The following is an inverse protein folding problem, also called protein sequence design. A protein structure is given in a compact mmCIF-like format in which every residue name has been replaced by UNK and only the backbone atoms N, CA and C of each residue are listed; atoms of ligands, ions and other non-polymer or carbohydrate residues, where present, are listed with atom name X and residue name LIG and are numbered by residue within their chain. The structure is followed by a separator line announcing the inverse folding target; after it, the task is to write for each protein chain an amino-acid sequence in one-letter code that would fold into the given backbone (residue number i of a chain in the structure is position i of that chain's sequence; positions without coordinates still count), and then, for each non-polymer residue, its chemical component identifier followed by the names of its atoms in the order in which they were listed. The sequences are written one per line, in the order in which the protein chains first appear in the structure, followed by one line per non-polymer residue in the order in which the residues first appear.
data_IF_882125731005
#
_entry.id   IF_882125731005
#
_cell.length_a   1.000
_cell.length_b   1.000
_cell.length_c   1.000
_cell.angle_alpha   90.00
_cell.angle_beta   90.00
_cell.angle_gamma   90.00
#
_symmetry.space_group_name_H-M   'P 1'
#
loop_
_entity.id
_entity.type
_entity.pdbx_description
1 polymer ?
#
# COMPACT_ATOMS: atom_id res chain seq x y z
N UNK A 1 4.34 22.56 17.52
CA UNK A 1 3.50 21.54 17.81
C UNK A 1 3.49 20.46 16.57
N UNK A 2 3.97 19.63 15.92
CA UNK A 2 3.78 18.90 15.04
C UNK A 2 2.42 18.42 15.79
N UNK A 3 1.20 18.22 15.03
CA UNK A 3 -0.07 17.35 15.37
C UNK A 3 0.25 16.09 15.07
N UNK A 4 -0.09 14.89 15.30
CA UNK A 4 0.14 13.90 14.76
C UNK A 4 -1.55 13.32 14.19
N UNK A 5 -1.72 12.67 13.09
CA UNK A 5 -3.15 12.07 12.44
C UNK A 5 -3.46 11.48 13.53
N UNK A 6 -5.04 11.34 13.88
CA UNK A 6 -5.89 10.92 15.12
C UNK A 6 -7.06 10.73 13.88
N UNK A 7 -7.26 9.38 14.20
CA UNK A 7 -8.12 8.22 13.88
C UNK A 7 -9.39 7.83 14.68
N UNK A 8 -10.65 7.44 14.55
CA UNK A 8 -11.44 7.36 15.25
C UNK A 8 -11.55 7.51 17.02
N UNK A 9 -10.54 8.95 16.95
CA UNK A 9 -10.33 9.60 18.26
C UNK A 9 -9.14 9.38 18.85
N UNK A 10 -8.30 8.58 18.07
CA UNK A 10 -6.86 8.51 18.70
C UNK A 10 -5.73 8.55 18.15
N UNK A 11 -4.81 9.56 18.48
CA UNK A 11 -3.72 9.52 18.20
C UNK A 11 -2.82 8.67 17.08
N UNK A 12 -2.14 8.59 16.18
CA UNK A 12 -1.58 7.58 15.88
C UNK A 12 0.15 8.08 16.13
N UNK A 13 0.84 6.97 16.40
CA UNK A 13 2.49 7.18 17.15
C UNK A 13 3.15 6.23 15.41
N UNK A 14 3.99 6.58 14.64
CA UNK A 14 4.70 5.55 14.08
C UNK A 14 5.37 4.69 14.80
N UNK A 15 5.46 3.12 14.98
CA UNK A 15 5.85 2.36 15.05
C UNK A 15 7.11 1.75 14.33
N UNK A 16 7.00 1.79 13.07
CA UNK A 16 8.27 0.97 12.24
C UNK A 16 8.34 2.12 11.00
N UNK A 17 9.27 2.22 10.45
CA UNK A 17 9.40 2.58 8.99
C UNK A 17 10.23 2.14 8.13
N UNK A 18 9.48 1.29 7.24
CA UNK A 18 10.27 0.46 6.00
C UNK A 18 10.63 0.62 5.10
N UNK A 19 10.08 1.70 4.82
CA UNK A 19 10.66 2.25 3.38
C UNK A 19 10.45 3.72 3.48
N UNK A 20 11.94 4.94 3.71
CA UNK A 20 11.57 6.27 3.55
C UNK A 20 12.84 6.54 3.26
N UNK A 21 13.22 7.84 2.54
CA UNK A 21 14.63 8.36 2.52
C UNK A 21 13.72 9.69 3.56
N UNK A 22 14.15 11.13 3.30
CA UNK A 22 13.38 12.52 3.43
C UNK A 22 11.92 12.57 4.40
N UNK A 23 11.12 11.21 4.01
CA UNK A 23 9.47 10.93 4.31
C UNK A 23 9.53 9.53 4.15
N UNK A 24 8.45 8.75 4.82
CA UNK A 24 8.34 7.51 5.05
C UNK A 24 7.13 7.61 3.79
N UNK A 25 7.12 5.93 3.28
CA UNK A 25 6.46 5.85 2.06
C UNK A 25 5.85 4.46 2.50
N UNK A 26 6.22 4.14 3.23
CA UNK A 26 6.54 2.50 3.46
C UNK A 26 6.05 2.26 4.64
N UNK A 27 5.02 2.25 5.91
CA UNK A 27 5.18 2.15 7.68
C UNK A 27 4.31 1.58 8.40
N UNK A 28 4.08 1.66 9.39
CA UNK A 28 3.11 0.70 10.76
C UNK A 28 3.30 2.21 11.59
N UNK A 29 2.24 2.41 12.15
CA UNK A 29 1.28 3.46 13.23
C UNK A 29 1.00 2.70 14.00
N UNK A 30 0.94 3.03 15.29
CA UNK A 30 -0.19 2.15 16.41
C UNK A 30 -0.54 3.53 16.87
N UNK A 31 -2.36 3.39 17.32
CA UNK A 31 -2.59 4.15 18.51
C UNK A 31 -2.68 3.99 19.29
N UNK A 32 -3.32 4.94 20.55
CA UNK A 32 -3.26 4.32 21.70
C UNK A 32 -3.71 3.25 22.54
N UNK A 33 -4.44 2.22 21.76
CA UNK A 33 -4.91 0.75 22.23
C UNK A 33 -4.23 0.31 21.21
N UNK A 34 -3.00 0.23 21.09
CA UNK A 34 -1.95 -0.87 20.01
C UNK A 34 -2.50 -1.53 18.81
N UNK A 35 -4.05 -1.11 18.42
CA UNK A 35 -4.02 -1.54 16.90
C UNK A 35 -2.98 -0.78 16.12
N UNK A 36 -2.90 -1.49 15.13
CA UNK A 36 -1.76 -1.56 13.93
C UNK A 36 -2.62 -1.09 13.17
N UNK A 37 -1.65 0.05 12.23
CA UNK A 37 -2.25 0.51 10.84
C UNK A 37 -1.17 0.41 9.92
N UNK A 38 -0.79 0.19 8.81
CA UNK A 38 -0.19 0.22 7.28
C UNK A 38 -0.17 1.27 6.19
N UNK A 39 0.59 1.79 6.91
CA UNK A 39 0.14 3.85 5.83
C UNK A 39 1.47 3.10 4.27
N UNK A 40 0.38 3.65 3.42
CA UNK A 40 1.43 4.00 1.92
C UNK A 40 0.97 4.97 1.21
N UNK A 41 2.53 5.46 0.94
CA UNK A 41 2.11 6.82 0.45
C UNK A 41 2.21 6.99 -1.16
N UNK A 42 0.96 8.23 -1.42
CA UNK A 42 0.45 7.88 -2.88
C UNK A 42 0.94 9.14 -4.01
N UNK A 43 0.56 10.45 -2.95
CA UNK A 43 0.99 11.38 -3.87
C UNK A 43 1.34 12.93 -3.03
N UNK A 44 2.40 13.50 -3.76
CA UNK A 44 2.64 15.22 -3.23
C UNK A 44 2.39 16.27 -3.25
N UNK A 45 1.36 15.97 -5.09
CA UNK A 45 1.43 17.07 -6.07
C UNK A 45 0.41 18.10 -4.92
N UNK A 46 -0.62 18.21 -3.96
CA UNK A 46 -1.35 19.03 -2.97
C UNK A 46 -0.90 18.15 -1.84
N UNK A 47 -0.18 18.46 -1.35
CA UNK A 47 0.21 18.15 0.16
C UNK A 47 0.66 16.32 0.00
N UNK A 48 1.41 15.84 1.05
CA UNK A 48 1.03 14.45 1.16
C UNK A 48 0.28 13.41 1.70
N UNK A 49 0.08 12.51 0.76
CA UNK A 49 -1.01 12.04 0.86
C UNK A 49 -0.69 10.33 1.30
N UNK A 50 -1.37 9.86 2.33
CA UNK A 50 -1.07 8.10 2.69
C UNK A 50 -2.76 7.32 2.84
N UNK A 51 -2.58 6.30 2.29
CA UNK A 51 -3.99 5.52 2.62
C UNK A 51 -3.21 4.49 3.68
N UNK A 52 -3.93 4.55 4.62
CA UNK A 52 -4.57 4.06 6.10
C UNK A 52 -5.07 3.07 6.25
N UNK A 53 -4.63 1.97 6.69
CA UNK A 53 -5.50 0.54 6.85
C UNK A 53 -4.84 -0.42 8.12
N UNK A 54 -6.22 -1.06 8.10
CA UNK A 54 -5.92 -1.42 9.89
C UNK A 54 -5.15 -2.79 9.40
N UNK A 55 -4.42 -2.81 10.20
CA UNK A 55 -3.53 -4.36 10.01
C UNK A 55 -3.25 -5.30 11.09
N UNK A 56 -2.67 -6.29 10.98
CA UNK A 56 -2.61 -7.43 12.07
C UNK A 56 -0.68 -7.83 12.44
N UNK A 57 -0.07 -7.93 13.69
CA UNK A 57 0.82 -8.65 13.67
C UNK A 57 0.83 -9.50 12.32
N UNK A 58 0.20 -10.84 12.58
CA UNK A 58 0.12 -11.76 11.86
C UNK A 58 0.06 -11.30 10.07
N UNK A 59 -0.64 -10.24 9.88
CA UNK A 59 -0.96 -10.14 8.41
C UNK A 59 1.08 -9.50 7.76
N UNK A 60 1.55 -8.61 9.08
CA UNK A 60 2.78 -8.09 8.75
C UNK A 60 3.91 -9.15 8.52
N UNK A 61 3.45 -10.30 9.35
CA UNK A 61 4.57 -11.22 9.51
C UNK A 61 3.94 -12.15 7.91
N UNK A 62 3.32 -12.25 7.64
CA UNK A 62 2.63 -13.00 6.03
C UNK A 62 3.52 -11.86 5.31
N UNK A 63 3.68 -10.34 5.70
CA UNK A 63 3.91 -9.89 4.03
C UNK A 63 5.77 -10.07 4.43
N UNK A 64 6.23 -10.09 5.50
CA UNK A 64 8.08 -10.20 5.81
C UNK A 64 8.18 -11.40 5.19
N UNK A 65 7.42 -12.30 5.31
CA UNK A 65 7.67 -13.74 4.46
C UNK A 65 7.36 -13.84 3.63
N UNK A 66 7.10 -13.05 2.41
CA UNK A 66 6.36 -13.67 1.09
C UNK A 66 5.53 -14.13 1.32
N UNK A 67 4.51 -14.06 2.11
CA UNK A 67 3.01 -15.27 2.02
C UNK A 67 1.83 -14.29 1.22
N UNK A 68 1.96 -12.95 1.55
CA UNK A 68 1.23 -11.80 0.87
C UNK A 68 1.99 -10.79 0.25
N UNK A 69 1.11 -9.99 -0.79
CA UNK A 69 1.90 -9.23 -1.23
C UNK A 69 1.60 -7.98 -0.66
N UNK A 70 2.43 -6.66 -0.92
CA UNK A 70 1.77 -5.44 0.09
C UNK A 70 0.30 -5.37 -0.11
N UNK A 71 0.42 -5.25 -1.81
CA UNK A 71 -1.38 -4.97 -1.95
C UNK A 71 -2.53 -5.97 -1.16
N UNK A 72 -1.98 -6.81 -0.69
CA UNK A 72 -3.15 -8.04 -0.20
C UNK A 72 -3.15 -7.12 1.22
N UNK A 73 -2.15 -6.47 1.88
CA UNK A 73 -2.70 -5.76 3.10
C UNK A 73 -3.95 -4.98 2.96
N UNK A 74 -3.88 -3.99 1.99
CA UNK A 74 -4.97 -3.03 1.75
C UNK A 74 -6.34 -3.57 1.29
N UNK A 75 -5.95 -4.87 0.71
CA UNK A 75 -7.12 -5.45 -0.19
C UNK A 75 -7.85 -6.44 1.37
N UNK A 76 -7.00 -6.88 2.30
CA UNK A 76 -7.58 -7.07 3.60
C UNK A 76 -8.64 -6.45 4.21
N UNK A 77 -8.21 -4.89 3.92
CA UNK A 77 -8.81 -3.76 4.75
C UNK A 77 -10.19 -3.46 4.14
N UNK A 78 -10.47 -4.21 3.04
CA UNK A 78 -11.75 -4.81 2.87
C UNK A 78 -13.07 -5.52 3.24
N UNK A 79 -12.61 -6.00 4.17
CA UNK A 79 -13.43 -6.91 4.87
C UNK A 79 -13.70 -6.54 6.23
N UNK A 80 -12.26 -5.84 6.84
CA UNK A 80 -12.47 -4.41 8.35
C UNK A 80 -13.36 -3.56 7.59
N UNK A 81 -13.49 -3.07 6.70
CA UNK A 81 -14.66 -1.95 6.46
C UNK A 81 -14.42 -0.88 6.64
N UNK A 82 -12.87 -0.37 6.67
CA UNK A 82 -11.88 0.97 7.60
C UNK A 82 -10.56 1.24 6.85
N UNK A 83 -10.93 1.73 5.75
CA UNK A 83 -9.53 2.50 5.14
C UNK A 83 -9.69 4.29 5.85
N UNK A 84 -8.50 4.54 5.32
CA UNK A 84 -8.40 6.24 5.58
C UNK A 84 -7.13 6.87 5.13
N UNK A 85 -8.22 7.96 4.30
CA UNK A 85 -7.11 8.79 3.53
C UNK A 85 -6.46 10.41 4.50
N UNK A 86 -5.05 9.99 4.72
CA UNK A 86 -4.73 10.85 5.65
C UNK A 86 -3.84 11.81 4.83
N UNK A 87 -3.96 13.19 4.52
CA UNK A 87 -3.39 14.26 3.82
C UNK A 87 -2.98 15.06 4.76
N UNK A 88 -1.50 15.60 4.88
CA UNK A 88 -0.72 16.49 5.26
C UNK A 88 -0.45 17.78 4.66
N UNK A 89 -0.63 18.84 4.74
CA UNK A 89 -0.28 20.18 4.33
C UNK A 89 0.13 21.18 5.25
N UNK A 90 0.89 22.19 5.35
CA UNK A 90 1.25 23.43 6.16
C UNK A 90 1.31 22.90 7.70
N UNK A 91 1.53 21.81 7.81
CA UNK A 91 1.90 21.13 9.44
C UNK A 91 0.86 20.96 10.11
N UNK A 92 -0.41 20.32 9.20
CA UNK A 92 -2.00 20.21 9.60
C UNK A 92 -2.04 18.68 8.59
N UNK A 93 -2.45 17.71 9.70
CA UNK A 93 -3.09 16.74 9.09
C UNK A 93 -4.72 16.62 9.09
N UNK A 94 -5.19 16.22 7.77
CA UNK A 94 -6.31 15.77 7.08
C UNK A 94 -6.83 14.63 6.93
N UNK A 95 -7.85 13.99 8.00
CA UNK A 95 -8.01 12.52 8.28
C UNK A 95 -9.48 12.27 7.80
N UNK A 96 -9.38 11.56 6.72
CA UNK A 96 -10.60 11.07 5.88
C UNK A 96 -10.84 9.92 6.12
N UNK A 97 -11.91 9.31 6.73
CA UNK A 97 -12.52 7.75 6.46
C UNK A 97 -13.16 7.36 5.13
N UNK A 98 -12.55 6.84 3.87
CA UNK A 98 -13.35 6.29 3.07
C UNK A 98 -13.41 4.77 2.65
N UNK A 99 -14.51 4.24 2.11
CA UNK A 99 -14.74 2.95 1.80
C UNK A 99 -13.30 2.57 1.01
N UNK A 100 -13.29 1.37 1.38
CA UNK A 100 -11.86 0.67 0.18
C UNK A 100 -12.16 1.04 -1.11
N UNK A 101 -13.36 0.13 -1.51
CA UNK A 101 -14.13 0.85 -2.84
C UNK A 101 -14.29 2.26 -3.79
N UNK A 102 -13.70 2.77 -2.71
CA UNK A 102 -13.36 3.89 -3.09
C UNK A 102 -12.27 4.98 -3.89
N UNK A 103 -11.18 4.36 -3.17
CA UNK A 103 -9.78 4.52 -3.14
C UNK A 103 -9.79 3.82 -4.68
N UNK A 104 -8.58 4.99 -5.37
CA UNK A 104 -8.40 4.56 -6.73
C UNK A 104 -7.22 3.82 -7.11
N UNK A 105 -7.35 2.82 -7.93
CA UNK A 105 -6.81 1.75 -7.93
C UNK A 105 -5.42 2.02 -8.16
N UNK A 106 -5.06 3.57 -9.08
CA UNK A 106 -3.53 3.81 -8.96
C UNK A 106 -3.06 4.33 -7.62
N UNK A 107 -3.81 5.06 -6.76
CA UNK A 107 -3.13 5.36 -5.99
C UNK A 107 -2.87 4.20 -4.60
N UNK A 108 -3.16 2.90 -4.90
CA UNK A 108 -3.07 1.67 -3.96
C UNK A 108 -1.64 1.12 -4.31
N UNK A 109 -0.82 0.29 -3.54
CA UNK A 109 0.71 -0.79 -4.02
C UNK A 109 0.50 -1.73 -5.20
N UNK A 110 1.55 -1.18 -5.88
CA UNK A 110 0.92 -2.45 -7.33
C UNK A 110 0.69 -3.65 -6.73
N UNK A 111 -0.40 -4.07 -7.39
CA UNK A 111 -0.70 -5.80 -7.41
C UNK A 111 0.91 -6.67 -7.78
N UNK A 112 0.86 -7.45 -6.92
CA UNK A 112 1.82 -8.70 -6.99
C UNK A 112 3.00 -8.50 -6.75
N UNK A 113 2.91 -6.68 -6.56
CA UNK A 113 4.52 -6.81 -5.66
C UNK A 113 4.92 -7.38 -4.20
N UNK A 114 5.81 -8.16 -3.82
CA UNK A 114 6.30 -8.88 -2.44
C UNK A 114 6.95 -8.00 -1.70
N UNK A 115 7.15 -8.12 -0.34
CA UNK A 115 8.01 -6.70 0.42
C UNK A 115 9.63 -7.40 0.17
N UNK A 116 10.14 -6.17 -0.61
CA UNK A 116 11.76 -6.35 -1.12
C UNK A 116 12.47 -5.65 0.15
N UNK A 117 13.18 -6.21 0.98
CA UNK A 117 13.91 -6.30 1.93
C UNK A 117 15.08 -7.19 1.82
N UNK A 118 16.30 -6.58 2.46
CA UNK A 118 17.31 -7.40 2.50
C UNK A 118 17.42 -8.51 3.96
N UNK A 119 17.76 -9.48 3.81
CA UNK A 119 17.39 -10.44 4.80
C UNK A 119 17.60 -10.12 5.95
N UNK A 120 18.61 -8.99 6.50
CA UNK A 120 19.29 -8.13 7.77
C UNK A 120 18.05 -7.45 8.05
N UNK A 121 17.20 -6.85 7.03
CA UNK A 121 16.49 -5.77 7.43
C UNK A 121 15.25 -6.30 7.76
N UNK A 122 14.53 -7.28 7.36
CA UNK A 122 13.47 -8.69 7.85
C UNK A 122 13.68 -8.92 9.04
N UNK A 123 15.05 -9.55 9.23
CA UNK A 123 15.22 -9.79 10.90
C UNK A 123 15.34 -8.78 12.11
N UNK A 124 15.45 -7.42 11.45
CA UNK A 124 15.42 -6.24 12.57
C UNK A 124 13.51 -5.90 12.62
N UNK A 125 12.89 -6.14 11.04
CA UNK A 125 11.78 -5.93 11.21
C UNK A 125 10.67 -6.80 12.15
N UNK A 126 10.87 -7.89 11.95
CA UNK A 126 10.19 -8.95 12.91
C UNK A 126 10.47 -8.90 14.38
N UNK A 127 11.83 -8.22 14.61
CA UNK A 127 12.33 -7.79 15.91
C UNK A 127 11.06 -7.18 16.73
N UNK A 128 11.51 -5.66 15.65
CA UNK A 128 10.51 -4.83 16.22
C UNK A 128 9.14 -4.85 16.45
N UNK A 129 8.73 -5.83 16.32
CA UNK A 129 7.58 -6.49 16.28
C UNK A 129 7.60 -7.99 17.26
N UNK A 130 8.47 -8.29 17.43
CA UNK A 130 8.32 -9.33 18.63
C UNK A 130 7.71 -10.77 18.03
N UNK A 131 8.26 -10.90 16.51
CA UNK A 131 7.59 -12.07 15.14
C UNK A 131 8.86 -12.79 15.22
N UNK A 132 8.46 -14.19 14.87
CA UNK A 132 9.46 -15.41 14.96
C UNK A 132 10.18 -15.25 13.68
N UNK A 133 11.11 -15.41 13.20
CA UNK A 133 11.59 -15.17 11.93
C UNK A 133 11.57 -16.83 11.71
N UNK A 134 10.57 -17.01 10.65
CA UNK A 134 10.82 -18.57 9.66
C UNK A 134 11.77 -18.36 8.36
N UNK A 135 12.90 -19.15 8.64
CA UNK A 135 14.27 -19.22 7.45
C UNK A 135 13.55 -20.61 6.52
N UNK A 136 13.09 -20.99 6.60
CA UNK A 136 11.83 -22.44 6.14
C UNK A 136 11.67 -22.02 4.19
N UNK A 137 11.18 -20.77 4.32
CA UNK A 137 10.56 -20.50 3.53
C UNK A 137 11.58 -20.03 1.95
N UNK A 138 12.76 -19.68 2.24
CA UNK A 138 13.60 -19.03 1.56
C UNK A 138 13.56 -19.06 0.12
N UNK A 139 13.97 -20.57 -0.39
CA UNK A 139 14.73 -20.94 -1.47
C UNK A 139 13.07 -21.23 -2.21
N UNK A 140 12.55 -21.89 -2.19
CA UNK A 140 11.19 -22.32 -2.88
C UNK A 140 10.55 -21.59 -3.56
N UNK A 141 10.10 -20.47 -2.69
CA UNK A 141 9.53 -19.29 -2.87
C UNK A 141 10.15 -17.86 -4.06
N UNK A 142 11.07 -18.08 -3.86
CA UNK A 142 12.04 -16.89 -4.37
C UNK A 142 11.79 -17.73 -6.04
N UNK A 143 11.46 -18.16 -6.45
CA UNK A 143 11.33 -18.93 -8.09
C UNK A 143 10.11 -18.93 -8.28
N UNK A 144 9.52 -19.14 -7.30
CA UNK A 144 7.68 -18.94 -7.79
C UNK A 144 7.54 -17.38 -7.95
N UNK A 145 8.04 -16.70 -7.10
CA UNK A 145 8.10 -15.36 -6.03
C UNK A 145 8.15 -14.45 -7.80
N UNK A 146 9.43 -14.95 -8.29
CA UNK A 146 9.69 -14.54 -9.73
C UNK A 146 9.03 -14.75 -11.19
N UNK A 147 8.56 -15.91 -11.16
CA UNK A 147 7.10 -16.19 -11.95
C UNK A 147 6.52 -15.13 -11.71
N UNK A 148 5.64 -15.06 -10.44
CA UNK A 148 4.23 -14.31 -10.50
C UNK A 148 4.52 -12.69 -10.64
N UNK A 149 5.30 -12.30 -10.06
CA UNK A 149 5.85 -10.66 -10.41
C UNK A 149 6.16 -10.80 -12.14
N UNK A 150 6.40 -11.72 -13.00
CA UNK A 150 7.04 -11.69 -14.27
C UNK A 150 5.04 -11.35 -14.76
N UNK A 151 4.29 -12.49 -14.18
CA UNK A 151 3.20 -12.12 -15.00
C UNK A 151 2.43 -11.82 -14.29
N UNK A 152 2.16 -10.78 -12.98
CA UNK A 152 1.64 -9.75 -12.64
C UNK A 152 1.60 -8.46 -13.29
N UNK A 153 3.27 -8.21 -13.63
CA UNK A 153 3.33 -7.29 -14.61
C UNK A 153 3.00 -7.14 -15.84
N UNK A 154 3.32 -8.41 -16.39
CA UNK A 154 2.61 -8.52 -17.82
C UNK A 154 1.16 -8.42 -17.76
N UNK A 155 0.64 -8.72 -17.02
CA UNK A 155 -1.59 -8.76 -17.05
C UNK A 155 -1.41 -7.25 -16.46
N UNK A 156 -0.35 -6.44 -16.05
CA UNK A 156 -0.88 -4.75 -15.64
C UNK A 156 -0.23 -4.12 -16.94
N UNK A 157 0.45 -4.75 -17.53
CA UNK A 157 0.87 -3.66 -18.70
C UNK A 157 -0.06 -3.69 -19.68
N UNK A 158 -0.69 -5.53 -19.73
CA UNK A 158 -1.77 -5.60 -20.71
C UNK A 158 -3.39 -4.75 -20.40
N UNK A 159 -3.63 -4.86 -19.23
CA UNK A 159 -4.69 -3.94 -19.00
C UNK A 159 -4.55 -2.49 -19.17
N UNK A 160 -3.68 -2.31 -19.21
CA UNK A 160 -2.91 -0.51 -19.40
C UNK A 160 -3.25 -0.23 -20.70
N UNK A 161 -2.49 -0.87 -21.64
CA UNK A 161 -2.61 -0.76 -22.72
C UNK A 161 -3.46 -1.66 -23.96
N UNK A 162 -4.82 -2.06 -23.32
CA UNK A 162 -6.27 -2.26 -23.37
C UNK A 162 -7.11 -0.97 -23.50
N UNK A 163 -6.52 -0.19 -22.24
CA UNK A 163 -7.30 0.74 -21.65
C UNK A 163 -7.07 2.58 -22.39
N UNK A 164 -5.70 1.96 -22.91
CA UNK A 164 -5.12 3.25 -23.69
C UNK A 164 -5.82 3.03 -25.52
N UNK A 165 -6.30 1.70 -26.28
CA UNK A 165 -6.80 1.60 -26.79
C UNK A 165 -8.21 2.20 -27.19
N UNK A 166 -8.50 1.73 -26.08
CA UNK A 166 -10.31 1.98 -25.89
C UNK A 166 -10.24 3.17 -25.99
N UNK A 167 -9.49 4.47 -24.97
CA UNK A 167 -9.49 5.67 -25.47
C UNK A 167 -9.18 6.31 -26.73
N UNK A 168 -8.47 5.39 -26.92
CA UNK A 168 -7.97 6.00 -28.78
C UNK A 168 -9.00 6.10 -30.06
N UNK A 169 -9.52 4.60 -29.23
CA UNK A 169 -10.95 4.50 -30.29
C UNK A 169 -12.20 5.55 -29.81
N UNK A 170 -12.24 5.56 -28.80
CA UNK A 170 -13.45 6.61 -28.38
C UNK A 170 -13.33 8.12 -28.39
N UNK A 171 -11.61 8.72 -29.01
CA UNK A 171 -10.84 9.84 -29.38
C UNK A 171 -11.31 9.85 -31.55
N UNK A 172 -11.09 8.64 -31.51
CA UNK A 172 -11.26 8.57 -32.99
C UNK A 172 -12.95 8.88 -33.25
N UNK A 173 -13.77 7.81 -32.53
CA UNK A 173 -15.19 8.10 -33.00
C UNK A 173 -15.99 9.41 -32.93
N UNK A 174 -15.26 10.13 -31.52
CA UNK A 174 -15.73 11.90 -31.38
C UNK A 174 -15.23 12.34 -32.74
N UNK A 175 -14.01 12.35 -33.18
CA UNK A 175 -13.65 13.22 -34.32
C UNK A 175 -14.32 12.61 -35.84
N UNK A 176 -14.95 11.97 -35.84
CA UNK A 176 -15.51 11.42 -36.80
C UNK A 176 -17.64 11.59 -36.88
N UNK A 177 -17.75 12.09 -35.41
CA UNK A 177 -18.96 12.84 -35.46
C UNK A 177 -19.38 14.42 -35.54
N UNK A 178 -18.23 14.83 -36.01
CA UNK A 178 -18.11 17.07 -35.87
C UNK A 178 -17.93 16.63 -37.50
N UNK A 179 -17.92 15.98 -38.46
CA UNK A 179 -18.14 16.15 -39.99
C UNK A 179 -19.01 15.42 -40.43
N UNK A 180 -20.77 15.68 -39.44
CA UNK A 180 -21.69 14.90 -40.67
C UNK A 180 -22.64 15.74 -40.37
#
# INVERSE_FOLDING_TARGET
MHKTPIIDGKRLTIKHVFFGDERPVFFVVENEDEELFVCSFFDDRNGLNWIVCPTSLQELSNMMHDRITIRDLFDASVEFGKSYLVRWENGVYDVKKIPYKQIDVDDLPTPGYYFEASKEDIELYLRAFNLDVDYTHNTFLKDQIQRRKKEAYDEHLRKRWLQFLVKQHDVRNRRRGIIG
#
